data_IF_282673946728
#
_entry.id   IF_282673946728
#
_cell.length_a   1.000
_cell.length_b   1.000
_cell.length_c   1.000
_cell.angle_alpha   90.00
_cell.angle_beta   90.00
_cell.angle_gamma   90.00
#
_symmetry.space_group_name_H-M   'P 1'
#
loop_
_entity.id
_entity.type
_entity.pdbx_description
1 polymer ?
#
# COMPACT_ATOMS: atom_id res chain seq x y z
N UNK A 1 2.33 -7.58 -9.62
CA UNK A 1 1.31 -7.18 -10.36
C UNK A 1 1.37 -5.82 -10.10
N UNK A 2 1.33 -5.24 -11.85
CA UNK A 2 2.22 -3.67 -12.04
C UNK A 2 0.94 -3.10 -12.41
N UNK A 3 0.66 -2.37 -11.16
CA UNK A 3 -0.46 -1.27 -10.98
C UNK A 3 -0.74 -0.34 -12.15
N UNK A 4 -1.44 -0.40 -13.13
CA UNK A 4 -1.16 0.26 -14.25
C UNK A 4 -1.91 1.33 -13.84
N UNK A 5 -1.54 2.53 -13.55
CA UNK A 5 -1.72 3.90 -13.19
C UNK A 5 -3.17 4.07 -13.99
N UNK A 6 -4.59 3.38 -13.92
CA UNK A 6 -5.42 4.06 -14.49
C UNK A 6 -5.29 5.29 -15.07
N UNK A 7 -4.84 6.32 -15.75
CA UNK A 7 -5.38 7.24 -15.94
C UNK A 7 -6.47 7.13 -15.52
N UNK A 8 -7.42 8.15 -14.70
CA UNK A 8 -8.87 8.91 -14.74
C UNK A 8 -9.25 9.80 -15.44
N UNK A 9 -9.21 9.19 -16.69
CA UNK A 9 -10.56 9.84 -17.95
C UNK A 9 -11.25 9.85 -17.40
N UNK A 10 -11.79 10.71 -16.17
CA UNK A 10 -12.96 11.17 -15.48
C UNK A 10 -14.12 11.27 -16.31
N UNK A 11 -15.04 10.35 -16.59
CA UNK A 11 -16.26 10.01 -17.73
C UNK A 11 -16.89 11.86 -17.34
N UNK A 12 -16.44 12.29 -18.57
CA UNK A 12 -17.04 13.82 -18.77
C UNK A 12 -18.36 13.26 -19.27
N UNK A 13 -19.48 13.62 -18.68
CA UNK A 13 -20.63 13.29 -19.43
C UNK A 13 -21.29 14.68 -19.80
N UNK A 14 -21.50 15.28 -20.73
CA UNK A 14 -21.91 16.41 -21.51
C UNK A 14 -21.02 17.83 -20.43
N UNK A 15 -19.70 17.53 -20.34
CA UNK A 15 -18.77 18.54 -19.58
C UNK A 15 -19.14 18.74 -17.99
N UNK A 16 -19.71 17.99 -17.47
CA UNK A 16 -19.42 17.66 -16.14
C UNK A 16 -18.52 16.66 -15.93
N UNK A 17 -17.56 16.79 -14.79
CA UNK A 17 -16.99 15.61 -14.11
C UNK A 17 -17.49 15.26 -13.05
N UNK A 18 -17.83 13.56 -13.77
CA UNK A 18 -18.71 13.12 -12.81
C UNK A 18 -17.65 12.05 -11.43
N UNK A 19 -17.94 12.16 -10.67
CA UNK A 19 -17.07 10.87 -9.60
C UNK A 19 -17.79 9.37 -10.04
N UNK A 20 -16.86 8.62 -10.03
CA UNK A 20 -17.00 7.18 -10.00
C UNK A 20 -16.60 7.04 -8.36
N UNK A 21 -17.46 5.83 -8.07
CA UNK A 21 -17.03 4.60 -6.76
C UNK A 21 -15.78 3.79 -7.15
N UNK A 22 -15.68 3.00 -6.39
CA UNK A 22 -14.63 2.01 -6.65
C UNK A 22 -14.73 0.81 -7.44
N UNK A 23 -16.27 0.62 -8.02
CA UNK A 23 -16.99 0.31 -8.81
C UNK A 23 -17.41 0.26 -9.65
N UNK A 24 -16.75 1.63 -10.24
CA UNK A 24 -16.87 2.08 -11.67
C UNK A 24 -18.65 2.92 -11.69
N UNK A 25 -19.39 2.78 -10.66
CA UNK A 25 -20.72 2.88 -10.57
C UNK A 25 -20.57 4.89 -10.08
N UNK A 26 -21.65 5.77 -10.93
CA UNK A 26 -21.75 7.17 -11.47
C UNK A 26 -22.48 7.88 -10.47
N UNK A 27 -21.79 8.87 -10.24
CA UNK A 27 -22.75 9.65 -8.89
C UNK A 27 -24.24 10.49 -9.64
N UNK A 28 -25.24 10.21 -9.76
CA UNK A 28 -26.23 10.56 -9.96
C UNK A 28 -26.57 11.78 -9.28
N UNK A 29 -26.28 11.99 -8.20
CA UNK A 29 -26.64 13.68 -7.56
C UNK A 29 -25.74 14.53 -7.89
N UNK A 30 -24.13 14.29 -8.33
CA UNK A 30 -23.78 15.72 -9.34
C UNK A 30 -24.21 15.50 -10.64
N UNK A 31 -24.88 14.76 -11.32
CA UNK A 31 -25.48 15.18 -12.18
C UNK A 31 -26.35 16.15 -12.42
N UNK A 32 -27.84 15.26 -11.20
CA UNK A 32 -28.80 16.28 -10.68
C UNK A 32 -28.53 17.79 -10.41
N UNK A 33 -27.09 18.06 -9.29
CA UNK A 33 -27.02 19.25 -8.79
C UNK A 33 -26.14 20.00 -10.19
N UNK A 34 -25.81 19.67 -11.31
CA UNK A 34 -25.15 20.33 -12.54
C UNK A 34 -26.46 20.72 -13.43
N UNK A 35 -27.53 19.75 -13.36
CA UNK A 35 -28.64 20.21 -14.21
C UNK A 35 -29.23 21.10 -13.36
N UNK A 36 -29.19 21.60 -12.44
CA UNK A 36 -30.13 22.48 -11.63
C UNK A 36 -31.53 22.66 -11.74
N UNK A 37 -31.73 21.30 -11.86
CA UNK A 37 -33.55 21.27 -11.78
C UNK A 37 -34.23 21.04 -10.35
N UNK A 38 -35.50 20.82 -10.44
CA UNK A 38 -35.82 20.89 -8.67
C UNK A 38 -35.96 19.37 -8.29
N UNK A 39 -36.61 19.05 -7.29
CA UNK A 39 -36.63 17.61 -6.50
C UNK A 39 -37.12 16.69 -7.25
N UNK A 40 -38.41 17.18 -7.83
CA UNK A 40 -39.19 16.67 -9.41
C UNK A 40 -38.14 15.90 -10.18
N UNK A 41 -36.98 15.79 -10.15
CA UNK A 41 -36.05 15.40 -11.09
C UNK A 41 -35.01 14.81 -10.20
N UNK A 42 -35.30 14.71 -8.88
CA UNK A 42 -33.88 14.22 -7.86
C UNK A 42 -33.95 12.15 -8.68
N UNK A 43 -33.00 12.17 -8.43
CA UNK A 43 -33.05 10.75 -8.48
C UNK A 43 -33.25 9.73 -8.02
N UNK A 44 -33.54 10.03 -6.69
CA UNK A 44 -35.15 9.06 -5.90
C UNK A 44 -36.07 8.66 -6.24
N UNK A 45 -36.56 9.85 -6.94
CA UNK A 45 -37.70 9.84 -8.07
C UNK A 45 -37.92 9.06 -9.33
N UNK A 46 -36.67 8.99 -10.05
CA UNK A 46 -36.25 8.34 -10.99
C UNK A 46 -36.78 7.07 -10.41
N UNK A 47 -35.73 6.52 -9.97
CA UNK A 47 -36.55 4.81 -9.08
C UNK A 47 -37.17 4.40 -7.94
N UNK A 48 -37.94 5.65 -8.28
CA UNK A 48 -39.39 5.10 -7.42
C UNK A 48 -40.73 4.47 -8.94
N UNK A 49 -40.02 4.68 -10.37
CA UNK A 49 -40.72 4.49 -11.22
C UNK A 49 -40.80 2.89 -11.67
N UNK A 50 -42.27 2.58 -11.97
CA UNK A 50 -41.78 0.91 -12.25
C UNK A 50 -40.64 0.25 -13.47
N UNK A 51 -40.52 1.16 -14.40
CA UNK A 51 -39.75 1.27 -15.37
C UNK A 51 -38.56 1.36 -14.77
N UNK A 52 -37.69 1.91 -14.15
CA UNK A 52 -36.68 1.92 -13.62
C UNK A 52 -36.48 0.58 -12.55
N UNK A 53 -36.94 0.78 -12.04
CA UNK A 53 -37.34 -0.89 -11.05
C UNK A 53 -37.05 -1.99 -11.51
N UNK A 54 -37.80 -2.03 -12.75
CA UNK A 54 -37.76 -3.00 -13.53
C UNK A 54 -36.24 -3.16 -14.26
N UNK A 55 -35.53 -2.25 -14.87
CA UNK A 55 -34.45 -2.08 -15.85
C UNK A 55 -33.22 -2.00 -14.62
N UNK A 56 -33.37 -1.96 -13.59
CA UNK A 56 -32.16 -2.36 -12.54
C UNK A 56 -32.46 -3.37 -12.32
N UNK A 57 -33.43 -4.41 -12.16
CA UNK A 57 -33.72 -5.70 -11.44
C UNK A 57 -32.79 -6.48 -13.46
N UNK A 58 -33.60 -5.82 -14.23
CA UNK A 58 -32.66 -6.64 -15.45
C UNK A 58 -31.33 -6.46 -15.75
N UNK A 59 -30.60 -5.34 -15.25
CA UNK A 59 -29.21 -5.18 -15.17
C UNK A 59 -28.57 -6.24 -14.29
N UNK A 60 -29.08 -5.87 -13.10
CA UNK A 60 -27.98 -6.99 -11.99
C UNK A 60 -28.62 -8.21 -12.02
N UNK A 61 -29.22 -8.86 -13.01
CA UNK A 61 -29.23 -10.32 -13.45
C UNK A 61 -28.25 -10.35 -14.57
N UNK A 62 -27.98 -9.48 -15.43
CA UNK A 62 -27.49 -9.47 -16.54
C UNK A 62 -26.19 -9.28 -16.51
N UNK A 63 -25.47 -8.33 -15.68
CA UNK A 63 -23.78 -8.30 -14.80
C UNK A 63 -24.11 -9.44 -13.78
N UNK A 64 -24.80 -9.54 -12.65
CA UNK A 64 -24.36 -9.99 -11.79
C UNK A 64 -23.86 -9.10 -10.56
N UNK A 65 -23.85 -7.87 -10.50
CA UNK A 65 -23.66 -7.06 -9.48
C UNK A 65 -24.55 -5.68 -9.22
N UNK A 66 -24.43 -5.24 -7.97
CA UNK A 66 -25.15 -4.77 -7.60
C UNK A 66 -25.18 -3.24 -8.44
N UNK A 67 -26.44 -2.94 -8.73
CA UNK A 67 -25.98 -1.72 -9.70
C UNK A 67 -26.71 -0.07 -9.30
N UNK A 68 -27.10 -0.26 -8.24
CA UNK A 68 -27.51 0.82 -7.74
C UNK A 68 -27.40 1.28 -5.54
N UNK A 69 -26.34 1.95 -5.53
CA UNK A 69 -26.34 1.75 -4.35
C UNK A 69 -26.58 3.80 -3.80
N UNK A 70 -27.23 3.52 -2.67
CA UNK A 70 -27.05 4.85 -1.79
C UNK A 70 -26.42 4.70 -0.45
N UNK A 71 -25.59 6.03 -0.32
CA UNK A 71 -24.82 6.15 0.79
C UNK A 71 -25.00 7.29 1.24
N UNK A 72 -25.18 7.38 2.72
CA UNK A 72 -25.29 8.67 3.85
C UNK A 72 -24.18 9.07 3.97
N UNK A 73 -24.19 10.30 4.35
CA UNK A 73 -23.11 11.01 4.85
C UNK A 73 -22.67 12.06 3.97
N UNK A 74 -21.28 13.04 4.63
CA UNK A 74 -21.25 14.75 3.71
C UNK A 74 -20.56 14.26 1.96
N UNK A 75 -19.98 13.18 1.83
CA UNK A 75 -19.53 12.69 0.58
C UNK A 75 -21.21 11.46 0.34
N UNK A 76 -22.04 11.27 0.75
CA UNK A 76 -23.27 10.39 0.35
C UNK A 76 -23.99 10.54 -0.74
N UNK A 77 -24.70 9.88 -1.55
CA UNK A 77 -24.83 10.08 -2.74
C UNK A 77 -25.66 8.77 -3.46
N UNK A 78 -26.48 8.93 -4.44
CA UNK A 78 -27.02 7.61 -5.18
C UNK A 78 -25.85 7.44 -6.55
N UNK A 79 -25.55 6.28 -6.23
CA UNK A 79 -24.79 5.81 -7.57
C UNK A 79 -25.10 4.64 -8.42
N UNK A 80 -24.90 4.95 -9.65
CA UNK A 80 -25.46 4.01 -10.59
C UNK A 80 -24.56 3.25 -11.70
N UNK A 81 -24.81 1.99 -11.70
CA UNK A 81 -24.16 1.72 -12.70
C UNK A 81 -24.25 2.65 -14.06
N UNK A 82 -23.58 2.45 -15.26
CA UNK A 82 -23.20 3.60 -16.53
C UNK A 82 -24.84 3.57 -17.30
N UNK A 83 -25.08 2.20 -17.45
CA UNK A 83 -26.39 2.45 -18.41
C UNK A 83 -27.83 2.84 -17.91
N UNK A 84 -27.99 2.63 -15.98
CA UNK A 84 -28.42 3.73 -15.20
C UNK A 84 -28.34 4.99 -15.62
N UNK A 85 -27.15 5.58 -15.46
CA UNK A 85 -26.94 6.90 -15.37
C UNK A 85 -27.38 7.73 -16.59
N UNK A 86 -26.69 7.03 -17.72
CA UNK A 86 -27.65 7.39 -19.77
C UNK A 86 -29.31 7.85 -19.29
N UNK A 87 -29.78 6.62 -18.93
CA UNK A 87 -31.65 6.47 -18.87
C UNK A 87 -31.84 7.71 -17.97
N UNK A 88 -31.31 7.86 -17.26
CA UNK A 88 -31.15 9.04 -15.40
C UNK A 88 -31.66 10.33 -16.57
N UNK A 89 -29.98 10.91 -16.93
CA UNK A 89 -29.68 11.79 -17.78
C UNK A 89 -30.91 11.66 -18.70
N UNK A 90 -31.31 10.36 -19.44
CA UNK A 90 -32.77 11.01 -20.71
C UNK A 90 -33.88 11.08 -20.32
N UNK A 91 -33.93 11.36 -19.10
CA UNK A 91 -35.47 11.73 -18.14
C UNK A 91 -35.22 12.80 -17.94
N UNK A 92 -33.84 13.25 -17.15
CA UNK A 92 -34.12 14.78 -17.04
C UNK A 92 -34.00 15.68 -18.10
N UNK A 93 -33.52 15.15 -19.36
CA UNK A 93 -33.43 16.26 -20.71
C UNK A 93 -33.55 15.14 -21.57
N UNK A 94 -34.59 15.67 -22.17
CA UNK A 94 -35.64 14.64 -23.39
C UNK A 94 -34.05 14.99 -24.49
N UNK A 95 -33.74 16.32 -24.71
CA UNK A 95 -33.15 17.10 -25.21
C UNK A 95 -31.55 15.94 -25.63
N UNK A 96 -31.35 15.77 -24.52
CA UNK A 96 -30.01 14.77 -24.41
C UNK A 96 -30.27 13.49 -24.72
N UNK A 97 -31.81 12.82 -24.13
CA UNK A 97 -32.04 11.23 -24.90
C UNK A 97 -32.12 11.43 -26.36
N UNK A 98 -32.57 12.78 -27.35
CA UNK A 98 -32.30 12.99 -28.47
C UNK A 98 -31.03 12.43 -29.09
N UNK A 99 -30.28 13.32 -28.48
CA UNK A 99 -28.80 13.20 -28.99
C UNK A 99 -28.62 11.79 -28.98
N UNK A 100 -28.61 11.03 -27.40
CA UNK A 100 -27.98 9.72 -27.64
C UNK A 100 -28.46 8.74 -28.50
N UNK A 101 -29.87 8.77 -28.82
CA UNK A 101 -30.66 7.91 -29.57
C UNK A 101 -29.79 8.63 -30.74
N UNK A 102 -29.64 9.68 -31.71
CA UNK A 102 -29.11 10.23 -33.06
C UNK A 102 -27.84 9.86 -32.70
N UNK A 103 -26.92 9.50 -31.72
CA UNK A 103 -25.44 9.36 -31.88
C UNK A 103 -25.54 7.93 -32.05
N UNK A 104 -26.13 6.90 -31.64
CA UNK A 104 -26.33 5.55 -31.84
C UNK A 104 -26.68 5.48 -33.25
N UNK A 105 -27.39 6.29 -34.29
CA UNK A 105 -27.79 5.56 -35.09
C UNK A 105 -27.18 6.69 -36.36
N UNK A 106 -26.68 7.17 -36.13
CA UNK A 106 -25.60 7.81 -37.02
C UNK A 106 -24.06 7.14 -36.42
N UNK A 107 -23.81 6.29 -35.57
CA UNK A 107 -22.54 5.35 -35.60
C UNK A 107 -23.00 4.39 -36.24
N UNK A 108 -24.15 3.70 -36.00
CA UNK A 108 -25.05 2.85 -36.78
C UNK A 108 -24.48 2.94 -38.39
N UNK A 109 -25.05 4.27 -38.30
CA UNK A 109 -24.92 4.23 -40.04
C UNK A 109 -23.75 4.52 -40.92
N UNK A 110 -22.71 4.86 -39.88
CA UNK A 110 -21.01 4.88 -40.09
C UNK A 110 -21.08 6.56 -40.53
N UNK A 111 -22.20 7.16 -40.02
CA UNK A 111 -21.24 8.71 -40.31
C UNK A 111 -20.75 8.93 -38.94
N UNK A 112 -20.76 8.60 -37.50
CA UNK A 112 -19.37 8.72 -36.37
C UNK A 112 -18.51 7.48 -37.13
N UNK A 113 -17.31 8.01 -37.28
CA UNK A 113 -16.02 7.55 -37.46
C UNK A 113 -15.19 7.14 -35.92
N UNK A 114 -15.41 6.22 -35.25
CA UNK A 114 -14.37 6.08 -34.09
C UNK A 114 -13.15 6.52 -34.24
N UNK A 115 -12.20 7.18 -33.54
CA UNK A 115 -10.98 7.34 -33.99
C UNK A 115 -10.30 6.14 -33.79
N UNK A 116 -9.93 4.90 -35.11
CA UNK A 116 -9.09 4.03 -35.10
C UNK A 116 -7.93 4.28 -34.22
N UNK A 117 -7.27 4.15 -33.75
CA UNK A 117 -5.77 4.02 -33.62
C UNK A 117 -5.19 4.27 -34.67
N UNK A 118 -4.50 5.17 -35.54
CA UNK A 118 -3.67 4.83 -36.62
C UNK A 118 -2.77 3.82 -36.37
N UNK A 119 -2.74 2.87 -37.27
CA UNK A 119 -1.83 1.82 -36.76
C UNK A 119 -0.10 3.02 -37.08
N UNK A 120 0.76 2.53 -36.80
CA UNK A 120 1.83 2.98 -36.45
C UNK A 120 2.10 3.24 -37.97
N UNK A 121 3.13 4.11 -38.33
CA UNK A 121 3.67 3.88 -39.45
C UNK A 121 4.39 2.69 -39.10
N UNK A 122 5.46 2.34 -39.95
CA UNK A 122 6.87 1.82 -40.12
C UNK A 122 7.70 2.53 -39.56
N UNK A 123 8.31 3.45 -39.83
CA UNK A 123 8.93 4.05 -38.70
C UNK A 123 9.04 4.51 -37.28
N UNK A 124 7.66 4.66 -37.16
CA UNK A 124 7.44 4.77 -35.62
C UNK A 124 7.68 3.16 -34.28
N UNK A 125 6.94 2.57 -35.57
CA UNK A 125 7.33 1.16 -34.84
C UNK A 125 8.90 0.59 -34.97
N UNK A 126 9.59 1.34 -35.54
CA UNK A 126 11.32 0.84 -35.50
C UNK A 126 11.68 2.04 -34.55
N UNK A 127 10.81 2.90 -34.12
CA UNK A 127 11.24 3.75 -32.38
C UNK A 127 10.66 3.30 -31.56
N UNK A 128 9.64 2.42 -31.61
CA UNK A 128 9.37 1.78 -30.50
C UNK A 128 10.55 0.61 -29.92
N UNK A 129 10.32 -0.18 -30.67
CA UNK A 129 10.92 -1.20 -30.93
C UNK A 129 12.84 -0.92 -30.17
N UNK A 130 13.40 0.04 -30.91
CA UNK A 130 14.51 0.22 -30.43
C UNK A 130 14.73 0.84 -28.75
N UNK A 131 13.52 1.52 -28.44
CA UNK A 131 12.90 2.16 -27.17
C UNK A 131 12.86 1.18 -26.01
N UNK A 132 11.56 0.03 -26.57
CA UNK A 132 11.94 -1.09 -25.86
C UNK A 132 13.13 -1.78 -25.50
N UNK A 133 14.13 -2.37 -26.61
CA UNK A 133 15.06 -2.79 -26.10
C UNK A 133 16.38 -2.31 -25.59
N UNK A 134 16.35 -0.91 -25.50
CA UNK A 134 17.19 -0.22 -24.59
C UNK A 134 16.67 -0.39 -23.02
N UNK A 135 15.43 0.08 -22.83
CA UNK A 135 15.00 -0.13 -21.79
C UNK A 135 14.94 -1.55 -20.57
N UNK A 136 14.83 -2.43 -21.74
CA UNK A 136 14.92 -3.76 -21.00
C UNK A 136 16.31 -4.04 -20.99
N UNK A 137 17.08 -3.59 -21.36
CA UNK A 137 18.93 -3.62 -21.42
C UNK A 137 18.46 -2.75 -20.10
N UNK A 138 18.66 -1.49 -19.50
CA UNK A 138 18.25 -0.58 -18.34
C UNK A 138 17.77 -1.82 -17.14
N UNK A 139 16.58 -2.25 -17.57
CA UNK A 139 16.32 -3.31 -16.61
C UNK A 139 16.87 -4.51 -16.29
N UNK A 140 17.52 -5.20 -16.44
CA UNK A 140 18.60 -6.15 -16.80
C UNK A 140 19.68 -5.77 -15.73
N UNK A 141 20.23 -5.06 -16.48
CA UNK A 141 21.44 -4.67 -15.51
C UNK A 141 20.85 -3.91 -13.92
N UNK A 142 19.35 -3.64 -14.04
CA UNK A 142 18.89 -3.23 -13.17
C UNK A 142 18.56 -4.70 -11.53
N UNK A 143 18.08 -5.28 -12.53
CA UNK A 143 18.09 -6.80 -11.80
C UNK A 143 19.29 -7.15 -11.08
N UNK A 144 20.32 -7.42 -12.56
CA UNK A 144 21.72 -7.94 -11.97
C UNK A 144 22.52 -7.33 -10.28
N UNK A 145 22.27 -5.91 -10.67
CA UNK A 145 22.76 -5.01 -9.43
C UNK A 145 22.36 -5.48 -7.94
N UNK A 146 20.37 -5.67 -8.10
CA UNK A 146 19.69 -5.96 -7.06
C UNK A 146 19.86 -7.10 -6.77
N UNK A 147 20.19 -8.05 -7.28
CA UNK A 147 20.60 -9.63 -6.86
C UNK A 147 22.04 -9.80 -6.68
N UNK A 148 22.94 -9.03 -6.70
CA UNK A 148 24.00 -8.67 -5.87
C UNK A 148 23.80 -8.17 -4.86
N UNK A 149 23.34 -7.41 -4.62
CA UNK A 149 22.65 -6.54 -3.39
C UNK A 149 21.86 -7.57 -2.70
N UNK A 150 21.48 -8.15 -3.22
CA UNK A 150 20.47 -9.77 -2.49
C UNK A 150 21.53 -10.40 -1.68
N UNK A 151 22.55 -10.64 -2.77
CA UNK A 151 22.95 -12.08 -2.07
C UNK A 151 24.06 -11.34 -0.78
N UNK A 152 24.78 -10.27 -1.18
CA UNK A 152 25.73 -10.07 -0.06
C UNK A 152 24.72 -9.27 1.20
N UNK A 153 23.40 -9.10 1.09
CA UNK A 153 22.64 -8.90 2.34
C UNK A 153 21.70 -10.23 2.75
N UNK A 154 22.06 -11.20 2.17
CA UNK A 154 21.58 -12.31 2.20
C UNK A 154 22.20 -13.29 3.56
N UNK A 155 23.19 -12.89 4.06
CA UNK A 155 23.74 -13.35 5.38
C UNK A 155 23.57 -12.52 6.26
N UNK A 156 23.13 -11.17 6.18
CA UNK A 156 22.61 -10.02 7.27
C UNK A 156 21.12 -10.09 7.26
N UNK A 157 20.40 -10.50 6.53
CA UNK A 157 18.89 -10.89 6.56
C UNK A 157 18.60 -12.21 7.10
N UNK A 158 19.81 -13.58 6.55
CA UNK A 158 19.40 -14.52 7.61
C UNK A 158 19.80 -14.25 9.05
N UNK A 159 21.04 -13.88 9.53
CA UNK A 159 21.10 -13.04 10.96
C UNK A 159 20.10 -12.40 11.43
N UNK A 160 19.78 -11.23 10.82
CA UNK A 160 18.29 -10.53 11.35
C UNK A 160 17.48 -11.44 11.58
N UNK A 161 16.56 -12.18 10.56
CA UNK A 161 15.63 -13.17 10.86
C UNK A 161 15.77 -14.82 12.06
N UNK A 162 16.96 -15.17 12.12
CA UNK A 162 17.44 -15.84 12.90
C UNK A 162 17.09 -15.25 14.51
N UNK A 163 17.54 -14.06 14.84
CA UNK A 163 17.45 -12.97 15.74
C UNK A 163 15.90 -12.74 16.32
N UNK A 164 15.26 -12.06 15.23
CA UNK A 164 14.10 -12.14 15.39
C UNK A 164 13.06 -13.21 16.12
N UNK A 165 12.97 -14.57 15.47
CA UNK A 165 12.71 -15.44 15.69
C UNK A 165 12.88 -16.26 17.24
N UNK A 166 14.12 -15.63 18.14
CA UNK A 166 14.58 -16.20 19.09
C UNK A 166 13.74 -14.82 20.15
N UNK A 167 12.12 -14.67 20.61
CA UNK A 167 11.42 -13.64 21.33
C UNK A 167 11.96 -14.32 22.62
N UNK A 168 13.27 -14.36 22.61
CA UNK A 168 14.29 -13.75 24.18
C UNK A 168 14.93 -12.74 24.63
N UNK A 169 15.27 -12.01 25.17
CA UNK A 169 16.15 -11.16 25.88
C UNK A 169 17.35 -12.18 26.12
N UNK A 170 18.81 -11.87 25.09
CA UNK A 170 19.29 -13.13 25.81
C UNK A 170 21.00 -12.82 26.58
N UNK A 171 21.45 -13.49 27.50
CA UNK A 171 22.51 -12.91 28.20
C UNK A 171 23.55 -12.69 27.55
N UNK A 172 24.36 -11.68 28.29
CA UNK A 172 25.65 -11.31 27.79
C UNK A 172 26.64 -12.18 27.16
N UNK A 173 26.98 -12.98 28.09
CA UNK A 173 27.48 -14.52 27.59
C UNK A 173 26.75 -15.02 26.25
N UNK A 174 25.75 -15.33 26.01
CA UNK A 174 25.42 -15.79 24.95
C UNK A 174 25.01 -14.74 23.48
N UNK A 175 25.25 -13.72 23.87
CA UNK A 175 25.44 -12.61 22.83
C UNK A 175 26.50 -12.50 22.68
N UNK A 176 27.83 -12.53 23.57
CA UNK A 176 29.20 -13.11 23.44
C UNK A 176 29.61 -14.43 22.28
N UNK A 177 28.72 -15.16 22.38
CA UNK A 177 28.51 -16.48 21.50
C UNK A 177 28.53 -16.31 19.67
N UNK A 178 27.15 -15.43 20.13
CA UNK A 178 26.60 -15.43 18.69
C UNK A 178 27.54 -14.56 17.81
N UNK A 179 28.41 -13.30 18.43
CA UNK A 179 29.19 -12.21 18.10
C UNK A 179 30.64 -12.75 17.91
N UNK A 180 30.83 -13.94 18.14
CA UNK A 180 32.30 -14.66 18.21
C UNK A 180 33.56 -14.23 19.37
N UNK A 181 32.67 -13.32 20.47
CA UNK A 181 34.14 -12.24 21.30
C UNK A 181 33.47 -13.49 22.99
N UNK A 182 34.77 -13.07 23.23
CA UNK A 182 34.56 -13.34 24.78
C UNK A 182 34.17 -12.80 25.60
N UNK A 183 32.72 -13.31 26.41
CA UNK A 183 32.60 -12.72 27.69
C UNK A 183 32.70 -11.18 28.13
N UNK A 184 34.24 -11.53 28.48
CA UNK A 184 35.05 -10.26 29.01
C UNK A 184 35.13 -8.90 28.34
N UNK A 185 35.46 -9.42 27.08
CA UNK A 185 35.80 -8.82 25.82
C UNK A 185 34.87 -7.56 25.76
N UNK A 186 33.29 -8.39 25.44
CA UNK A 186 32.02 -7.62 25.15
C UNK A 186 31.58 -7.06 26.49
N UNK A 187 31.63 -7.17 27.59
CA UNK A 187 31.57 -6.48 28.94
C UNK A 187 32.04 -4.99 28.63
N UNK A 188 33.60 -5.51 28.30
CA UNK A 188 34.34 -3.83 27.93
C UNK A 188 33.76 -3.03 27.46
N UNK A 189 34.03 -3.81 26.23
CA UNK A 189 33.01 -2.91 25.01
C UNK A 189 31.64 -1.97 25.06
N UNK A 190 30.88 -2.87 26.42
CA UNK A 190 29.73 -2.48 26.53
C UNK A 190 29.44 -1.12 27.29
N UNK A 191 30.50 -0.95 27.98
CA UNK A 191 31.19 -0.01 28.94
C UNK A 191 31.41 1.10 28.34
N UNK A 192 32.72 0.38 27.30
CA UNK A 192 32.73 1.92 26.50
C UNK A 192 32.10 2.68 25.81
N UNK A 193 31.16 1.88 25.02
CA UNK A 193 30.26 2.34 24.24
C UNK A 193 28.58 3.20 25.34
N UNK A 194 28.80 2.97 26.28
CA UNK A 194 27.81 3.58 27.43
C UNK A 194 26.22 2.86 27.63
N UNK A 195 26.51 1.29 26.86
CA UNK A 195 25.42 0.54 27.04
C UNK A 195 24.95 0.27 28.60
N UNK A 196 26.41 -0.24 29.08
CA UNK A 196 25.93 -0.57 30.70
C UNK A 196 26.88 0.11 31.70
N UNK A 197 26.55 0.14 32.50
CA UNK A 197 27.63 0.75 34.05
C UNK A 197 28.69 -0.10 34.48
N UNK A 198 29.22 0.30 35.14
CA UNK A 198 30.56 -0.30 35.89
C UNK A 198 29.90 -1.54 36.53
N UNK A 199 28.84 -1.37 37.07
CA UNK A 199 28.21 -2.90 38.07
C UNK A 199 27.45 -3.62 36.87
N UNK A 200 27.85 -3.16 36.04
CA UNK A 200 27.02 -4.27 34.42
C UNK A 200 25.51 -4.13 34.27
N UNK A 201 24.66 -2.88 35.17
CA UNK A 201 23.56 -2.74 35.33
C UNK A 201 23.32 -1.78 33.94
N UNK A 202 22.24 -2.59 33.03
CA UNK A 202 22.11 -1.74 31.80
C UNK A 202 21.42 -0.23 31.97
N UNK A 203 21.78 0.83 31.19
CA UNK A 203 21.34 2.79 30.88
C UNK A 203 19.71 2.35 30.52
N UNK A 204 19.32 3.53 31.79
CA UNK A 204 17.91 3.22 31.72
C UNK A 204 16.99 3.78 30.17
N UNK A 205 18.12 4.85 29.11
CA UNK A 205 17.52 4.81 28.37
C UNK A 205 18.23 3.49 26.82
N UNK A 206 18.87 2.57 27.66
CA UNK A 206 18.82 1.79 26.30
C UNK A 206 18.07 0.63 26.27
N UNK A 207 17.26 0.63 27.68
CA UNK A 207 15.93 0.04 28.36
C UNK A 207 14.94 0.00 27.39
N UNK A 208 14.79 1.55 27.73
CA UNK A 208 13.87 2.62 26.80
C UNK A 208 13.80 2.50 25.35
N UNK A 209 15.12 2.52 24.99
CA UNK A 209 15.17 1.90 23.39
C UNK A 209 15.23 0.79 23.20
N UNK A 210 14.89 -0.71 23.65
CA UNK A 210 14.18 -1.73 23.39
C UNK A 210 15.88 -2.56 23.51
N UNK A 211 16.69 -1.88 23.41
CA UNK A 211 18.16 -2.78 23.11
C UNK A 211 19.24 -3.45 24.01
N UNK A 212 18.35 -3.20 25.23
CA UNK A 212 18.56 -4.10 26.74
C UNK A 212 17.65 -4.47 27.04
N UNK A 213 17.43 -4.75 28.55
CA UNK A 213 16.26 -5.82 28.96
C UNK A 213 16.97 -6.22 30.76
N UNK A 214 17.02 -5.89 31.63
CA UNK A 214 17.39 -6.65 33.03
C UNK A 214 16.45 -7.92 33.31
N UNK A 215 17.35 -8.89 34.25
CA UNK A 215 16.25 -9.89 35.09
C UNK A 215 17.27 -9.76 36.42
N UNK A 216 15.87 -9.67 36.93
CA UNK A 216 16.41 -9.25 38.73
C UNK A 216 16.28 -11.31 39.23
N UNK A 217 17.23 -11.10 39.98
CA UNK A 217 17.84 -12.20 40.53
C UNK A 217 18.14 -12.33 42.23
N UNK A 218 17.54 -12.82 42.87
CA UNK A 218 18.31 -12.98 44.56
C UNK A 218 18.97 -13.86 44.11
N UNK A 219 19.89 -13.57 45.54
CA UNK A 219 20.77 -14.64 45.85
C UNK A 219 21.07 -14.67 47.18
N UNK A 220 21.01 -15.35 48.02
CA UNK A 220 21.18 -15.45 50.00
C UNK A 220 22.81 -15.87 50.36
N UNK A 221 22.58 -14.54 50.94
CA UNK A 221 24.45 -14.32 51.24
C UNK A 221 24.54 -15.19 52.93
N UNK A 222 25.36 -16.02 53.00
CA UNK A 222 25.56 -16.44 54.62
C UNK A 222 25.40 -15.80 55.67
N UNK A 223 25.89 -14.76 55.38
CA UNK A 223 25.94 -13.68 56.51
C UNK A 223 24.81 -12.40 56.36
N UNK A 224 24.52 -11.63 55.22
CA UNK A 224 23.81 -10.32 54.89
C UNK A 224 22.37 -10.90 54.48
N UNK A 225 22.19 -12.12 54.38
CA UNK A 225 20.41 -12.40 54.01
C UNK A 225 20.73 -12.32 52.61
N UNK A 226 19.03 -12.22 52.19
CA UNK A 226 18.83 -12.02 50.72
C UNK A 226 19.20 -10.69 49.91
N UNK A 227 20.05 -10.88 48.87
CA UNK A 227 20.35 -9.67 47.68
C UNK A 227 19.93 -9.87 46.94
N UNK A 228 19.66 -8.62 46.20
CA UNK A 228 19.11 -8.41 44.83
C UNK A 228 20.01 -8.07 43.96
N UNK A 229 20.34 -9.43 42.55
CA UNK A 229 21.38 -8.81 41.82
C UNK A 229 20.48 -8.75 40.28
N UNK A 230 20.55 -7.71 39.92
CA UNK A 230 20.01 -7.39 38.79
C UNK A 230 21.23 -8.29 37.45
N UNK A 231 20.64 -8.66 36.51
CA UNK A 231 21.31 -9.23 35.08
C UNK A 231 20.89 -8.12 33.69
N UNK A 232 22.00 -7.71 33.23
CA UNK A 232 21.59 -7.59 32.37
C UNK A 232 21.84 -8.35 31.14
N UNK A 233 20.34 -8.12 30.29
CA UNK A 233 20.36 -9.09 28.74
C UNK A 233 20.19 -7.95 27.72
N UNK A 234 20.31 -8.91 26.37
CA UNK A 234 20.33 -7.79 25.24
C UNK A 234 19.24 -8.25 24.44
N UNK A 235 18.79 -7.56 23.53
CA UNK A 235 17.09 -7.90 22.78
C UNK A 235 17.78 -8.43 21.52
N UNK A 236 16.52 -8.84 20.70
CA UNK A 236 17.33 -8.68 19.31
C UNK A 236 17.67 -7.85 18.25
N UNK A 237 16.93 -6.36 18.89
CA UNK A 237 17.01 -5.15 18.51
C UNK A 237 18.24 -4.73 18.45
N UNK A 238 18.28 -5.13 19.96
CA UNK A 238 20.32 -4.76 20.87
C UNK A 238 21.49 -5.60 20.18
N UNK A 239 21.08 -6.51 19.63
CA UNK A 239 21.97 -7.82 19.24
C UNK A 239 22.45 -7.14 17.94
N UNK A 240 21.37 -6.82 16.74
CA UNK A 240 21.83 -6.26 15.62
C UNK A 240 22.44 -5.09 15.44
N UNK A 241 22.22 -3.91 16.72
CA UNK A 241 23.14 -2.46 16.66
C UNK A 241 24.00 -3.66 16.91
N UNK A 242 24.25 -3.77 18.26
CA UNK A 242 26.03 -4.57 18.59
C UNK A 242 26.28 -5.05 17.69
N UNK A 243 26.47 -6.22 16.79
CA UNK A 243 26.91 -6.54 15.85
C UNK A 243 28.09 -5.12 14.63
N UNK A 244 26.60 -4.57 14.13
CA UNK A 244 27.08 -3.53 13.43
C UNK A 244 28.01 -2.75 14.44
N UNK A 245 28.31 -2.23 15.26
CA UNK A 245 29.02 -1.59 16.47
C UNK A 245 30.32 -2.06 16.50
N UNK A 246 30.18 -3.76 16.34
CA UNK A 246 31.34 -4.43 16.58
C UNK A 246 32.09 -4.73 15.61
N UNK A 247 31.53 -4.60 14.12
CA UNK A 247 32.07 -4.76 13.41
C UNK A 247 32.67 -3.86 12.67
N UNK A 248 32.23 -2.45 13.14
CA UNK A 248 32.85 -1.44 12.72
C UNK A 248 33.92 -1.48 13.69
N UNK A 249 34.51 -1.64 14.86
CA UNK A 249 35.47 -1.54 15.64
C UNK A 249 36.79 -2.28 15.21
N UNK A 250 36.52 -3.73 14.64
CA UNK A 250 37.00 -4.15 14.16
C UNK A 250 37.28 -4.07 12.31
N UNK A 251 36.81 -3.29 12.08
CA UNK A 251 37.25 -2.48 10.30
C UNK A 251 38.31 -1.43 10.73
N UNK A 252 38.28 -0.58 11.82
CA UNK A 252 39.03 0.36 12.36
C UNK A 252 40.56 0.02 12.95
N UNK A 253 40.90 -1.11 13.24
CA UNK A 253 42.15 -1.79 13.94
C UNK A 253 42.60 -2.30 12.63
#
# INVERSE_FOLDING_TARGET
MLNVINEKNQPVIAGVEITTDAEGRFNLNALHRASGLGDEKAPAKFFRNKTAKDLISELEIQTGQICLVSSEGKSGGTFAHELLAIEYAGWISPKFRLQVNQTFIDYRSGKLTTPQPALPNAKQLAMMVLQAEEEKERLSLAVNQLEHQIFEDAPKVEFHDQVSASHGALSIAQAAKVLGTGRTRLFTFLRQIGWITRRNEPYQEKIQAGLMDVKLGSWEHPERGIQECITSLVTGKGLIQLQKLWALRNSTN
#
